data_IF_620992591294
#
_entry.id   IF_620992591294
#
_cell.length_a   1.000
_cell.length_b   1.000
_cell.length_c   1.000
_cell.angle_alpha   90.00
_cell.angle_beta   90.00
_cell.angle_gamma   90.00
#
_symmetry.space_group_name_H-M   'P 1'
#
loop_
_entity.id
_entity.type
_entity.pdbx_description
1 polymer ?
#
# COMPACT_ATOMS: atom_id res chain seq x y z
N UNK A 1 -11.50 34.30 0.65
CA UNK A 1 -11.41 33.82 -1.00
C UNK A 1 -9.72 33.30 -0.76
N UNK A 2 -9.27 32.23 -0.38
CA UNK A 2 -7.96 31.59 -0.94
C UNK A 2 -7.33 31.54 -1.96
N UNK A 3 -6.58 32.44 -2.64
CA UNK A 3 -6.56 32.39 -4.06
C UNK A 3 -5.80 31.01 -4.45
N UNK A 4 -5.96 30.29 -5.08
CA UNK A 4 -5.62 28.59 -5.87
C UNK A 4 -4.86 28.80 -7.21
N UNK A 5 -3.69 29.79 -6.95
CA UNK A 5 -2.84 29.56 -8.20
C UNK A 5 -1.41 29.28 -7.96
N UNK A 6 -0.68 28.92 -6.99
CA UNK A 6 0.36 28.15 -6.63
C UNK A 6 0.69 26.91 -5.87
N UNK A 7 -0.18 25.91 -6.02
CA UNK A 7 0.38 24.48 -5.34
C UNK A 7 1.14 24.32 -6.93
N UNK A 8 2.21 24.17 -6.63
CA UNK A 8 3.32 23.38 -7.39
C UNK A 8 3.87 21.69 -6.57
N UNK A 9 3.20 21.12 -6.72
CA UNK A 9 3.50 19.41 -6.85
C UNK A 9 4.40 18.68 -7.31
N UNK A 10 5.09 18.47 -6.26
CA UNK A 10 7.06 18.32 -7.07
C UNK A 10 6.96 16.69 -6.14
N UNK A 11 7.12 16.00 -6.52
CA UNK A 11 7.44 14.09 -6.38
C UNK A 11 8.27 14.26 -5.67
N UNK A 12 8.59 13.76 -4.24
CA UNK A 12 10.17 13.47 -3.71
C UNK A 12 9.93 11.76 -3.53
N UNK A 13 11.19 11.16 -4.33
CA UNK A 13 10.78 9.70 -4.55
C UNK A 13 10.92 8.76 -3.11
N UNK A 14 11.51 9.63 -1.89
CA UNK A 14 11.41 9.22 -0.46
C UNK A 14 10.15 9.42 -0.03
N UNK A 15 9.13 10.03 -0.56
CA UNK A 15 7.48 9.87 -0.45
C UNK A 15 6.91 8.84 -0.58
N UNK A 16 7.44 7.91 -1.55
CA UNK A 16 6.99 6.71 -1.96
C UNK A 16 7.33 5.16 -1.99
N UNK A 17 6.50 4.85 -2.47
CA UNK A 17 6.52 3.22 -1.52
C UNK A 17 7.16 1.98 -2.33
N UNK A 18 7.20 2.41 -3.85
CA UNK A 18 8.04 1.49 -4.77
C UNK A 18 9.52 1.31 -4.14
N UNK A 19 10.00 2.96 -3.68
CA UNK A 19 11.94 2.60 -3.38
C UNK A 19 11.79 2.21 -2.04
N UNK A 20 10.80 1.69 -1.00
CA UNK A 20 10.88 1.36 -0.22
C UNK A 20 11.22 -0.42 -0.28
N UNK A 21 10.67 -1.04 -0.92
CA UNK A 21 10.26 -2.28 -1.38
C UNK A 21 11.41 -2.15 -3.00
N UNK A 22 11.59 -1.66 -3.81
CA UNK A 22 12.78 -1.87 -4.92
C UNK A 22 13.59 -1.92 -3.82
N UNK A 23 14.16 -1.09 -2.50
CA UNK A 23 15.47 -1.15 -2.36
C UNK A 23 16.78 -0.06 -2.71
N UNK A 24 18.18 0.01 -1.74
CA UNK A 24 19.08 0.92 -2.11
C UNK A 24 19.23 1.53 -3.38
N UNK A 25 18.93 0.49 -4.36
CA UNK A 25 19.77 1.02 -6.46
C UNK A 25 19.81 2.26 -6.33
N UNK A 26 20.37 3.54 -6.99
CA UNK A 26 19.34 4.53 -7.49
C UNK A 26 18.06 4.67 -8.24
N UNK A 27 18.35 3.33 -9.07
CA UNK A 27 17.38 3.07 -10.26
C UNK A 27 15.97 2.90 -9.37
N UNK A 28 15.84 2.99 -8.05
CA UNK A 28 14.53 2.90 -7.27
C UNK A 28 14.26 4.09 -6.77
N UNK A 29 15.17 5.19 -7.14
CA UNK A 29 14.48 6.62 -6.65
C UNK A 29 13.93 7.34 -8.19
N UNK A 30 13.51 6.69 -9.31
CA UNK A 30 13.41 7.08 -10.62
C UNK A 30 11.97 7.32 -10.56
N UNK A 31 11.25 8.07 -10.27
CA UNK A 31 9.87 8.33 -10.03
C UNK A 31 9.00 7.85 -11.80
N UNK A 32 8.30 6.63 -12.19
CA UNK A 32 7.89 6.08 -12.91
C UNK A 32 8.44 5.55 -13.95
N UNK A 33 9.71 4.84 -12.57
CA UNK A 33 10.73 3.72 -13.37
C UNK A 33 9.72 2.15 -13.49
N UNK A 34 9.22 1.79 -14.60
CA UNK A 34 9.15 0.45 -15.04
C UNK A 34 10.03 -0.58 -13.98
N UNK A 35 11.03 -0.52 -13.72
CA UNK A 35 12.59 -1.10 -13.68
C UNK A 35 11.61 -1.59 -11.80
N UNK A 36 12.33 -0.47 -11.54
CA UNK A 36 11.76 0.18 -10.30
C UNK A 36 10.43 -1.00 -10.00
N UNK A 37 9.41 -0.57 -10.37
CA UNK A 37 8.27 -1.48 -10.52
C UNK A 37 8.17 -2.91 -10.38
N UNK A 38 8.76 -3.41 -11.24
CA UNK A 38 8.95 -5.03 -11.12
C UNK A 38 10.01 -5.57 -10.45
N UNK A 39 10.81 -4.70 -10.43
CA UNK A 39 11.61 -4.93 -8.84
C UNK A 39 11.50 -4.97 -7.58
N UNK A 40 10.34 -4.35 -7.63
CA UNK A 40 9.46 -4.03 -6.06
C UNK A 40 8.73 -5.23 -5.72
N UNK A 41 7.82 -5.63 -7.04
CA UNK A 41 7.05 -6.81 -7.15
C UNK A 41 8.04 -7.90 -6.72
N UNK A 42 9.14 -7.95 -7.79
CA UNK A 42 9.56 -9.10 -7.38
C UNK A 42 10.17 -9.72 -6.11
N UNK A 43 10.37 -8.12 -5.57
CA UNK A 43 11.51 -8.15 -3.90
C UNK A 43 10.26 -8.47 -2.99
N UNK A 44 8.90 -8.48 -3.26
CA UNK A 44 7.76 -8.25 -2.08
C UNK A 44 7.59 -10.09 -2.43
N UNK A 45 7.51 -10.39 -3.86
CA UNK A 45 7.39 -11.71 -3.74
C UNK A 45 8.67 -12.84 -3.22
N UNK A 46 9.96 -12.45 -3.43
CA UNK A 46 10.74 -13.23 -2.66
C UNK A 46 11.28 -13.06 -1.11
N UNK A 47 10.99 -11.99 -0.32
CA UNK A 47 11.34 -11.87 0.70
C UNK A 47 9.79 -11.21 1.71
N UNK A 48 9.10 -10.50 1.41
CA UNK A 48 7.96 -11.08 2.20
C UNK A 48 6.93 -11.74 2.02
N UNK A 49 6.41 -12.28 3.27
CA UNK A 49 5.91 -13.07 3.45
C UNK A 49 3.92 -12.62 3.20
N UNK A 50 4.20 -11.66 3.93
CA UNK A 50 2.66 -10.88 3.80
C UNK A 50 3.15 -9.00 3.87
N UNK A 51 2.10 -8.89 2.65
CA UNK A 51 2.36 -7.15 2.47
C UNK A 51 0.79 -6.75 2.71
N UNK A 52 0.41 -6.30 3.66
CA UNK A 52 -1.16 -6.04 3.95
C UNK A 52 -1.27 -4.31 3.31
N UNK A 53 -2.43 -4.28 3.04
CA UNK A 53 -2.83 -2.95 2.76
C UNK A 53 -4.21 -2.40 4.05
N UNK A 54 -4.27 -0.95 4.39
CA UNK A 54 -4.93 -0.72 5.64
C UNK A 54 -6.04 -0.96 5.30
N UNK A 55 -7.04 -0.56 3.87
CA UNK A 55 -8.35 -0.88 4.10
C UNK A 55 -9.08 -1.88 4.26
N UNK A 56 -8.18 -3.07 3.96
CA UNK A 56 -8.19 -4.28 4.43
C UNK A 56 -7.27 -4.78 5.56
N UNK A 57 -7.26 -4.13 6.40
CA UNK A 57 -6.57 -4.73 7.84
C UNK A 57 -7.01 -5.81 8.14
N UNK A 58 -8.04 -6.81 8.45
CA UNK A 58 -8.15 -7.85 9.01
C UNK A 58 -8.24 -8.51 8.29
N UNK A 59 -8.23 -8.50 6.67
CA UNK A 59 -7.63 -9.59 5.96
C UNK A 59 -6.07 -9.71 5.89
N UNK A 60 -5.22 -8.59 6.16
CA UNK A 60 -3.84 -9.03 6.75
C UNK A 60 -3.80 -9.55 7.94
N UNK A 61 -4.46 -9.58 8.79
CA UNK A 61 -4.37 -10.11 9.80
C UNK A 61 -4.13 -11.72 9.97
N UNK A 62 -5.40 -12.24 9.09
CA UNK A 62 -5.82 -13.37 9.04
C UNK A 62 -4.77 -13.97 8.15
N UNK A 63 -3.70 -13.27 7.19
CA UNK A 63 -2.98 -13.82 6.65
C UNK A 63 -1.79 -14.29 7.77
N UNK A 64 -1.09 -13.19 8.17
CA UNK A 64 -0.13 -13.13 9.10
C UNK A 64 0.07 -14.00 9.71
N UNK A 65 -1.46 -14.79 11.12
CA UNK A 65 -1.82 -15.36 11.83
C UNK A 65 -1.88 -16.93 11.22
N UNK A 66 -2.14 -16.97 9.84
CA UNK A 66 -1.90 -18.23 9.61
C UNK A 66 -0.76 -18.54 8.90
N UNK A 67 0.42 -17.51 8.28
CA UNK A 67 1.18 -18.08 8.14
C UNK A 67 2.65 -18.08 9.18
N UNK A 68 2.33 -17.30 9.93
CA UNK A 68 3.41 -16.60 10.92
C UNK A 68 2.50 -17.24 12.52
N UNK A 69 2.07 -18.26 12.65
CA UNK A 69 1.64 -18.58 13.96
C UNK A 69 2.13 -18.72 15.10
N UNK A 70 3.59 -18.46 14.70
CA UNK A 70 3.80 -18.37 16.28
C UNK A 70 4.15 -16.49 16.90
N UNK A 71 4.13 -15.46 16.32
CA UNK A 71 3.84 -14.42 16.82
C UNK A 71 2.65 -14.00 16.62
N UNK A 72 2.02 -14.16 15.84
CA UNK A 72 0.21 -13.43 15.15
C UNK A 72 -0.98 -14.62 15.65
N UNK A 73 -0.37 -15.54 16.73
CA UNK A 73 -1.38 -16.37 16.85
C UNK A 73 -2.95 -15.17 17.61
N UNK A 74 -4.06 -15.48 17.61
CA UNK A 74 -5.32 -14.57 18.35
C UNK A 74 -5.34 -12.99 17.73
N UNK A 75 -4.21 -12.72 16.78
CA UNK A 75 -4.30 -11.00 16.36
C UNK A 75 -5.33 -10.54 15.60
N UNK A 76 -6.14 -11.82 14.83
CA UNK A 76 -8.02 -11.01 14.14
C UNK A 76 -8.10 -10.98 15.68
N UNK A 77 -8.86 -12.51 16.29
CA UNK A 77 -9.74 -11.86 17.97
C UNK A 77 -9.00 -10.61 18.64
N UNK A 78 -7.68 -10.40 18.92
CA UNK A 78 -7.87 -9.25 19.64
C UNK A 78 -8.09 -7.51 18.63
N UNK A 79 -7.53 -8.17 17.62
CA UNK A 79 -7.80 -6.93 16.77
C UNK A 79 -9.90 -6.25 16.71
N UNK A 80 -10.34 -7.29 16.57
CA UNK A 80 -12.16 -7.40 16.43
C UNK A 80 -12.00 -7.22 18.21
N UNK A 81 -11.91 -7.28 19.43
CA UNK A 81 -12.43 -7.20 20.41
C UNK A 81 -11.86 -5.90 20.65
N UNK A 82 -10.74 -5.53 20.42
CA UNK A 82 -10.37 -4.07 21.23
C UNK A 82 -9.81 -2.50 20.64
N UNK A 83 -9.62 -3.62 19.19
CA UNK A 83 -9.11 -2.01 18.26
C UNK A 83 -9.87 -1.64 17.01
N UNK A 84 -10.79 -2.18 16.68
CA UNK A 84 -11.69 -2.03 15.93
C UNK A 84 -12.16 -0.43 15.35
N UNK A 85 -12.65 0.07 16.89
CA UNK A 85 -12.95 1.66 16.85
C UNK A 85 -12.00 2.03 16.76
N UNK A 86 -10.74 1.85 17.05
CA UNK A 86 -9.81 2.79 16.61
C UNK A 86 -9.23 2.68 15.01
N UNK A 87 -10.08 1.82 14.16
CA UNK A 87 -9.17 1.86 12.65
C UNK A 87 -10.57 2.02 11.88
N UNK A 88 -11.99 2.49 12.58
CA UNK A 88 -13.14 2.89 11.64
C UNK A 88 -12.37 4.33 10.77
N UNK A 89 -12.45 4.13 9.93
CA UNK A 89 -12.41 4.70 8.46
C UNK A 89 -13.06 6.32 8.98
N UNK A 90 -12.29 7.31 8.56
CA UNK A 90 -12.26 8.34 8.79
C UNK A 90 -13.25 8.66 7.22
N UNK A 91 -14.10 9.67 7.54
CA UNK A 91 -14.68 10.15 6.24
C UNK A 91 -13.57 10.72 5.33
N UNK A 92 -13.43 10.24 3.68
CA UNK A 92 -12.42 10.99 3.22
C UNK A 92 -12.70 12.15 2.64
N UNK A 93 -11.77 13.47 3.31
CA UNK A 93 -11.83 14.53 1.89
C UNK A 93 -12.69 14.61 0.68
N UNK A 94 -13.24 15.21 0.50
CA UNK A 94 -13.76 15.54 -1.47
C UNK A 94 -12.80 15.86 -1.82
N UNK A 95 -11.99 15.09 -2.76
CA UNK A 95 -11.14 15.73 -3.86
C UNK A 95 -11.09 15.73 -5.04
N UNK A 96 -11.36 17.44 -5.65
CA UNK A 96 -11.75 17.60 -7.03
C UNK A 96 -11.38 16.56 -8.01
N UNK A 97 -12.07 15.96 -8.77
CA UNK A 97 -11.95 15.05 -9.74
C UNK A 97 -10.92 15.54 -10.98
N UNK A 98 -10.92 16.70 -11.00
CA UNK A 98 -8.70 16.77 -11.96
C UNK A 98 -7.56 16.83 -10.96
N UNK A 99 -7.75 16.97 -9.57
CA UNK A 99 -6.87 16.73 -8.77
C UNK A 99 -6.42 15.53 -8.66
N UNK A 100 -8.22 14.78 -8.81
CA UNK A 100 -7.51 13.21 -8.55
C UNK A 100 -6.99 12.65 -10.21
N UNK A 101 -7.18 12.80 -10.82
CA UNK A 101 -6.84 12.88 -12.30
C UNK A 101 -5.25 12.96 -12.37
N UNK A 102 -5.19 14.26 -11.86
CA UNK A 102 -3.59 14.31 -12.27
C UNK A 102 -2.53 13.83 -11.29
N UNK A 103 -3.30 13.44 -9.83
CA UNK A 103 -2.22 12.88 -9.12
C UNK A 103 -2.28 11.24 -9.96
N UNK A 104 -3.42 10.99 -10.56
CA UNK A 104 -3.32 9.25 -10.58
C UNK A 104 -2.30 9.32 -12.14
N UNK A 105 -1.82 10.13 -12.82
CA UNK A 105 -1.35 10.21 -13.72
C UNK A 105 0.10 10.10 -13.12
N UNK A 106 0.53 10.82 -12.02
CA UNK A 106 2.00 11.34 -11.45
C UNK A 106 2.09 10.33 -10.77
N UNK A 107 1.31 9.20 -10.32
CA UNK A 107 1.45 8.26 -9.73
C UNK A 107 1.24 6.79 -10.15
N UNK A 108 1.40 6.79 -11.76
CA UNK A 108 0.92 5.60 -12.26
C UNK A 108 1.33 4.67 -11.55
N UNK A 109 2.72 4.14 -11.19
CA UNK A 109 3.17 3.09 -11.22
C UNK A 109 3.28 2.53 -9.61
N UNK A 110 3.00 3.52 -8.64
CA UNK A 110 2.88 3.92 -7.59
C UNK A 110 1.12 3.08 -7.11
N UNK A 111 0.28 3.32 -7.87
CA UNK A 111 -1.13 3.25 -7.77
C UNK A 111 -0.80 1.40 -8.89
N UNK A 112 0.03 1.50 -9.76
CA UNK A 112 0.45 0.11 -10.38
C UNK A 112 0.38 -0.77 -9.04
N UNK A 113 1.89 -0.43 -8.15
CA UNK A 113 1.89 -1.11 -7.63
C UNK A 113 1.37 -1.94 -6.23
N UNK A 114 -0.05 -0.94 -5.92
CA UNK A 114 -0.34 -0.56 -4.95
C UNK A 114 -1.21 -1.63 -5.29
N UNK A 115 -2.17 -1.42 -6.54
CA UNK A 115 -3.25 -2.17 -6.97
C UNK A 115 -2.96 -3.90 -7.16
N UNK A 116 -1.23 -4.15 -7.15
CA UNK A 116 -0.77 -5.51 -7.26
C UNK A 116 -0.78 -6.30 -5.97
N UNK A 117 -0.33 -5.29 -5.24
CA UNK A 117 -0.20 -6.01 -3.84
C UNK A 117 -1.54 -6.31 -3.09
N UNK A 118 -2.53 -5.38 -3.45
CA UNK A 118 -3.58 -5.51 -2.50
C UNK A 118 -4.17 -6.78 -3.14
N UNK A 119 -4.03 -7.02 -4.55
CA UNK A 119 -4.42 -8.25 -5.28
C UNK A 119 -4.00 -9.36 -5.10
N UNK A 120 -2.57 -9.19 -4.60
CA UNK A 120 -1.94 -10.68 -3.74
C UNK A 120 -2.43 -10.96 -2.36
N UNK A 121 -2.86 -9.70 -1.86
CA UNK A 121 -3.46 -9.70 -0.48
C UNK A 121 -4.29 -11.12 -0.49
N UNK A 122 -5.48 -10.39 -1.19
CA UNK A 122 -6.63 -10.69 -1.71
C UNK A 122 -6.73 -12.89 -2.00
N UNK A 123 -5.46 -12.63 -3.04
CA UNK A 123 -5.00 -14.12 -3.43
C UNK A 123 -4.63 -15.34 -2.06
N UNK A 124 -3.57 -14.31 -1.45
CA UNK A 124 -3.44 -14.72 -0.21
C UNK A 124 -4.71 -15.77 0.57
N UNK A 125 -5.57 -14.54 0.84
CA UNK A 125 -6.66 -14.72 1.70
C UNK A 125 -7.93 -15.80 1.13
N UNK A 126 -7.48 -15.90 -0.19
CA UNK A 126 -8.64 -17.09 -1.03
C UNK A 126 -7.94 -18.55 -0.99
N UNK A 127 -6.84 -18.46 -0.65
CA UNK A 127 -5.98 -19.60 -0.21
C UNK A 127 -5.84 -20.05 0.90
N UNK A 128 -6.67 -19.66 1.65
CA UNK A 128 -6.83 -20.17 3.08
C UNK A 128 -8.48 -20.75 3.13
N UNK A 129 -9.09 -20.52 2.11
CA UNK A 129 -10.59 -21.08 2.57
C UNK A 129 -10.34 -22.47 1.98
#
# INVERSE_FOLDING_TARGET
>A
MASATNCSFTLNPEDLIIPLFCGHDPRCRVINSQWALETAKDNVIRFYPVVGVLENFEDTLKVLEKKLPQFFRGAEDIFNSTLFDIFKKRKDPEVPNLVRKKLDEALETENNFYRWVKNRLTEQVMSLL
#
